data_IF_334951229263
#
_entry.id   IF_334951229263
#
_cell.length_a   1.000
_cell.length_b   1.000
_cell.length_c   1.000
_cell.angle_alpha   90.00
_cell.angle_beta   90.00
_cell.angle_gamma   90.00
#
_symmetry.space_group_name_H-M   'P 1'
#
loop_
_entity.id
_entity.type
_entity.pdbx_description
1 polymer ?
#
# COMPACT_ATOMS: atom_id res chain seq x y z
N UNK A 1 -24.83 50.04 7.01
CA UNK A 1 -24.19 50.80 8.07
C UNK A 1 -23.93 49.88 9.19
N UNK A 2 -22.77 49.09 8.61
CA UNK A 2 -21.74 48.53 9.83
C UNK A 2 -20.38 48.74 8.63
N UNK A 3 -19.20 49.13 9.27
CA UNK A 3 -18.10 49.25 8.48
C UNK A 3 -17.39 47.97 9.13
N UNK A 4 -16.53 47.76 7.79
CA UNK A 4 -15.73 46.21 8.25
C UNK A 4 -14.37 46.89 8.99
N UNK A 5 -13.82 45.95 9.73
CA UNK A 5 -12.72 46.25 10.52
C UNK A 5 -11.36 46.00 9.90
N UNK A 6 -10.81 46.86 10.05
CA UNK A 6 -9.36 47.26 9.27
C UNK A 6 -8.40 46.04 10.33
N UNK A 7 -7.71 44.78 9.84
CA UNK A 7 -6.31 44.39 10.40
C UNK A 7 -5.40 45.15 10.50
N UNK A 8 -5.17 45.33 11.61
CA UNK A 8 -4.01 46.29 12.09
C UNK A 8 -2.85 44.99 12.28
N UNK A 9 -1.58 46.08 11.90
CA UNK A 9 -0.60 45.11 11.32
C UNK A 9 0.06 45.22 13.14
N UNK A 10 0.99 44.34 13.36
CA UNK A 10 1.40 43.56 14.69
C UNK A 10 2.34 45.14 14.65
N UNK A 11 2.49 45.47 16.28
CA UNK A 11 3.61 46.66 16.90
C UNK A 11 4.63 45.51 17.14
N UNK A 12 5.62 46.26 16.48
CA UNK A 12 7.06 46.12 16.91
C UNK A 12 7.22 46.35 18.33
N UNK A 13 7.91 45.59 19.00
CA UNK A 13 8.26 46.17 20.31
C UNK A 13 8.74 47.06 20.39
N UNK A 14 8.32 48.13 21.58
CA UNK A 14 8.99 49.01 22.08
C UNK A 14 10.71 48.58 23.09
N UNK A 15 11.36 48.56 22.60
CA UNK A 15 12.66 48.25 23.43
C UNK A 15 13.05 49.18 24.69
N UNK A 16 12.62 49.29 25.87
CA UNK A 16 12.64 49.96 27.03
C UNK A 16 13.18 49.14 28.07
N UNK A 17 14.80 49.66 28.53
CA UNK A 17 15.88 48.87 29.12
C UNK A 17 16.34 47.34 28.11
N UNK A 18 17.43 48.02 28.43
CA UNK A 18 18.65 46.41 28.09
C UNK A 18 18.51 45.80 29.02
N UNK A 19 17.36 44.64 28.86
CA UNK A 19 17.56 43.13 30.05
C UNK A 19 17.94 41.75 29.04
N UNK A 20 19.21 41.49 29.83
CA UNK A 20 20.25 40.49 29.21
C UNK A 20 18.98 39.13 28.95
N UNK A 21 18.26 39.05 29.60
CA UNK A 21 17.30 37.45 29.34
C UNK A 21 16.46 37.64 29.01
N UNK A 22 15.87 38.86 28.58
CA UNK A 22 14.98 39.00 27.30
C UNK A 22 15.71 38.75 26.12
N UNK A 23 17.40 39.03 25.83
CA UNK A 23 17.97 38.85 24.69
C UNK A 23 18.31 37.15 24.48
N UNK A 24 18.57 36.43 25.58
CA UNK A 24 18.39 35.02 25.40
C UNK A 24 16.98 34.39 25.04
N UNK A 25 16.37 35.01 25.79
CA UNK A 25 14.77 34.04 25.72
C UNK A 25 14.17 34.18 23.70
N UNK A 26 14.90 35.78 23.18
CA UNK A 26 14.78 35.64 21.66
C UNK A 26 15.51 35.32 20.71
N UNK A 27 16.66 34.52 20.96
CA UNK A 27 17.80 33.88 20.71
C UNK A 27 17.00 32.47 20.62
N UNK A 28 16.76 32.01 21.86
CA UNK A 28 16.09 30.58 22.21
C UNK A 28 15.02 30.41 21.03
N UNK A 29 14.11 31.28 21.14
CA UNK A 29 13.03 31.40 20.16
C UNK A 29 13.23 31.74 18.94
N UNK A 30 14.26 32.11 18.13
CA UNK A 30 14.68 32.20 16.82
C UNK A 30 15.38 30.73 16.69
N UNK A 31 16.33 30.24 17.35
CA UNK A 31 16.65 28.91 17.04
C UNK A 31 15.65 27.63 16.74
N UNK A 32 14.37 27.85 17.84
CA UNK A 32 13.59 26.97 18.11
C UNK A 32 13.01 27.08 16.45
N UNK A 33 12.60 28.48 15.81
CA UNK A 33 12.02 28.57 14.62
C UNK A 33 12.83 28.33 13.60
N UNK A 34 14.06 28.19 13.57
CA UNK A 34 15.24 27.83 12.59
C UNK A 34 15.51 26.00 12.74
N UNK A 35 15.17 25.72 13.51
CA UNK A 35 14.81 23.97 14.15
C UNK A 35 13.68 23.76 13.26
N UNK A 36 12.15 24.71 13.11
CA UNK A 36 11.15 24.16 12.55
C UNK A 36 11.21 24.20 11.37
N UNK A 37 11.69 25.22 10.58
CA UNK A 37 12.15 25.36 9.59
C UNK A 37 12.68 24.71 8.80
N UNK A 38 13.66 24.20 9.15
CA UNK A 38 14.52 23.04 8.97
C UNK A 38 13.79 21.40 8.49
N UNK A 39 13.14 21.52 9.69
CA UNK A 39 12.05 20.29 9.60
C UNK A 39 11.17 20.54 8.67
N UNK A 40 10.38 21.43 8.49
CA UNK A 40 9.41 21.54 7.44
C UNK A 40 10.25 21.24 5.85
N UNK A 41 11.31 22.07 5.82
CA UNK A 41 12.19 22.18 4.57
C UNK A 41 12.50 20.52 4.21
N UNK A 42 13.30 19.91 5.21
CA UNK A 42 13.28 18.22 4.73
C UNK A 42 12.18 17.44 4.57
N UNK A 43 10.42 17.74 5.41
CA UNK A 43 9.62 17.09 4.76
C UNK A 43 8.87 17.29 3.33
N UNK A 44 9.36 18.49 2.94
CA UNK A 44 8.87 19.39 1.46
C UNK A 44 10.00 18.62 0.63
N UNK A 45 11.11 17.89 1.02
CA UNK A 45 12.18 17.83 0.17
C UNK A 45 11.86 16.11 -0.06
N UNK A 46 11.38 15.73 1.20
CA UNK A 46 11.34 14.19 1.11
C UNK A 46 9.57 13.95 0.67
N UNK A 47 9.04 14.91 0.34
CA UNK A 47 7.39 14.76 0.02
C UNK A 47 7.84 14.84 -1.53
N UNK A 48 8.52 15.73 -2.09
CA UNK A 48 8.79 15.90 -3.81
C UNK A 48 9.63 14.83 -4.05
N UNK A 49 10.69 14.13 -3.06
CA UNK A 49 11.27 12.86 -3.15
C UNK A 49 10.45 11.42 -3.50
N UNK A 50 9.69 11.58 -2.66
CA UNK A 50 8.19 10.38 -2.61
C UNK A 50 7.76 10.55 -4.02
N UNK A 51 7.02 11.44 -4.30
CA UNK A 51 6.12 11.45 -5.90
C UNK A 51 6.93 11.36 -7.09
N UNK A 52 8.43 11.87 -6.99
CA UNK A 52 9.40 11.67 -7.99
C UNK A 52 9.77 10.18 -8.83
N UNK A 53 8.76 10.79 -10.17
CA UNK A 53 9.17 9.48 -10.81
C UNK A 53 10.70 8.22 -10.71
N UNK A 54 9.97 7.48 -10.73
CA UNK A 54 10.97 6.06 -10.64
C UNK A 54 12.00 6.38 -11.67
N UNK A 55 13.09 6.14 -11.48
CA UNK A 55 14.43 6.44 -12.38
C UNK A 55 14.87 4.75 -12.99
N UNK A 56 14.67 3.92 -12.04
CA UNK A 56 15.02 2.67 -11.64
C UNK A 56 14.40 2.09 -12.84
N UNK A 57 12.95 2.15 -13.32
CA UNK A 57 12.19 1.49 -14.41
C UNK A 57 12.22 1.87 -15.56
N UNK A 58 12.88 3.47 -15.94
CA UNK A 58 13.23 4.37 -17.56
C UNK A 58 13.91 2.93 -18.59
N UNK A 59 14.75 2.43 -18.32
CA UNK A 59 14.97 1.65 -19.49
C UNK A 59 14.03 -0.21 -19.43
N UNK A 60 13.47 -0.17 -18.85
CA UNK A 60 12.85 -1.34 -18.43
C UNK A 60 11.87 -1.47 -19.57
N UNK A 61 11.27 -2.54 -20.43
CA UNK A 61 10.64 -2.52 -21.43
C UNK A 61 9.26 -2.86 -20.86
N UNK A 62 7.97 -1.94 -20.67
CA UNK A 62 7.04 -2.18 -19.80
C UNK A 62 5.65 -3.37 -20.60
N UNK A 63 6.68 -3.28 -21.75
CA UNK A 63 5.36 -4.57 -22.99
C UNK A 63 5.53 -6.00 -22.68
N UNK A 64 7.14 -6.00 -21.79
CA UNK A 64 7.34 -7.52 -21.43
C UNK A 64 6.54 -8.32 -19.67
N UNK A 65 6.02 -7.27 -19.25
CA UNK A 65 5.34 -7.51 -18.00
C UNK A 65 3.48 -7.71 -17.97
N UNK A 66 2.96 -8.19 -17.43
CA UNK A 66 1.56 -8.30 -17.03
C UNK A 66 0.84 -9.35 -18.31
N UNK A 67 1.49 -10.06 -19.23
CA UNK A 67 0.81 -10.58 -20.58
C UNK A 67 -0.42 -11.32 -19.91
N UNK A 68 -1.25 -10.75 -19.58
CA UNK A 68 -2.56 -11.86 -19.62
C UNK A 68 -3.12 -13.38 -20.56
N UNK A 69 -3.34 -12.13 -21.61
CA UNK A 69 -3.90 -12.83 -22.99
C UNK A 69 -2.99 -13.94 -23.32
N UNK A 70 -1.59 -14.19 -22.96
CA UNK A 70 -0.76 -14.67 -23.54
C UNK A 70 -0.55 -15.77 -22.30
N UNK A 71 -1.06 -15.45 -21.27
CA UNK A 71 -0.47 -16.13 -20.15
C UNK A 71 -1.07 -17.96 -20.03
N UNK A 72 -0.16 -18.58 -18.97
CA UNK A 72 -0.38 -20.28 -19.63
C UNK A 72 -2.14 -20.31 -18.72
N UNK A 73 -2.19 -21.26 -18.59
CA UNK A 73 -3.78 -22.02 -18.30
C UNK A 73 -3.96 -21.72 -16.25
N UNK A 74 -2.37 -22.19 -15.64
CA UNK A 74 -2.69 -22.28 -14.41
C UNK A 74 -2.80 -20.19 -13.94
N UNK A 75 -2.27 -19.38 -14.99
CA UNK A 75 -2.92 -18.53 -14.10
C UNK A 75 -4.37 -17.62 -14.80
N UNK A 76 -4.60 -18.62 -16.01
CA UNK A 76 -6.08 -18.29 -16.30
C UNK A 76 -7.13 -18.72 -15.91
N UNK A 77 -6.80 -19.56 -15.26
CA UNK A 77 -7.57 -20.88 -14.08
C UNK A 77 -7.64 -20.22 -12.86
N UNK A 78 -6.43 -19.81 -12.66
CA UNK A 78 -6.89 -18.59 -10.85
C UNK A 78 -7.14 -17.61 -10.70
N UNK A 79 -7.74 -17.26 -11.95
CA UNK A 79 -8.39 -15.65 -12.10
C UNK A 79 -10.27 -15.68 -12.10
N UNK A 80 -9.87 -16.94 -13.19
CA UNK A 80 -11.74 -17.39 -13.28
C UNK A 80 -11.84 -18.15 -11.90
N UNK A 81 -11.05 -19.17 -11.34
CA UNK A 81 -12.01 -19.04 -9.87
C UNK A 81 -11.17 -18.19 -8.98
N UNK A 82 -10.85 -17.14 -8.38
CA UNK A 82 -10.99 -15.74 -8.31
C UNK A 82 -12.43 -15.15 -7.95
N UNK A 83 -12.48 -15.07 -9.27
CA UNK A 83 -13.69 -14.23 -10.09
C UNK A 83 -14.86 -14.81 -9.78
N UNK A 84 -15.07 -16.20 -10.10
CA UNK A 84 -16.23 -17.16 -9.26
C UNK A 84 -16.69 -17.17 -7.30
N UNK A 85 -15.50 -17.05 -6.98
CA UNK A 85 -15.85 -17.13 -5.99
C UNK A 85 -15.48 -16.31 -4.46
N UNK A 86 -15.07 -14.92 -4.98
CA UNK A 86 -14.84 -13.71 -4.34
C UNK A 86 -16.32 -13.10 -4.78
N UNK A 87 -16.87 -13.21 -3.70
CA UNK A 87 -18.46 -12.82 -3.09
C UNK A 87 -18.47 -11.67 -1.78
N UNK A 88 -19.50 -10.95 -1.64
CA UNK A 88 -20.15 -10.44 -0.59
C UNK A 88 -19.90 -10.93 0.47
N UNK A 89 -20.56 -12.45 0.95
CA UNK A 89 -20.56 -12.97 1.50
C UNK A 89 -19.50 -13.61 2.14
N UNK A 90 -18.50 -13.68 0.96
CA UNK A 90 -17.49 -14.61 1.19
C UNK A 90 -16.56 -13.07 1.93
N UNK A 91 -16.42 -12.04 1.46
CA UNK A 91 -15.51 -10.84 2.34
C UNK A 91 -15.72 -10.59 3.46
N UNK A 92 -17.28 -10.81 4.01
CA UNK A 92 -17.49 -10.61 4.90
C UNK A 92 -17.32 -11.64 5.80
N UNK A 93 -17.80 -12.92 5.66
CA UNK A 93 -16.85 -14.09 6.32
C UNK A 93 -15.13 -13.95 6.40
N UNK A 94 -14.07 -13.81 5.71
CA UNK A 94 -12.99 -13.80 5.73
C UNK A 94 -12.95 -12.89 7.44
N UNK A 95 -13.22 -11.05 6.47
CA UNK A 95 -12.97 -10.43 7.72
C UNK A 95 -13.45 -10.20 8.88
N UNK A 96 -14.35 -10.64 9.23
CA UNK A 96 -14.78 -11.72 10.23
C UNK A 96 -14.23 -12.81 11.21
N UNK A 97 -13.22 -13.76 10.37
CA UNK A 97 -12.58 -14.46 10.55
C UNK A 97 -11.26 -14.00 10.66
N UNK A 98 -10.88 -12.98 10.21
CA UNK A 98 -9.46 -12.43 10.50
C UNK A 98 -10.02 -11.48 12.16
N UNK A 99 -10.83 -10.98 12.44
CA UNK A 99 -11.04 -10.54 14.10
C UNK A 99 -11.22 -11.52 14.89
N UNK A 100 -11.20 -12.54 14.84
CA UNK A 100 -12.21 -13.70 15.45
C UNK A 100 -11.07 -14.23 16.16
N UNK A 101 -9.20 -13.99 15.84
CA UNK A 101 -8.52 -14.87 16.32
C UNK A 101 -7.07 -14.44 15.55
N UNK A 102 -6.12 -14.51 16.59
CA UNK A 102 -4.65 -14.57 15.84
C UNK A 102 -4.08 -15.64 15.53
N UNK A 103 -3.70 -15.89 13.74
CA UNK A 103 -3.06 -17.02 13.29
C UNK A 103 -1.90 -17.50 14.02
N UNK A 104 -0.43 -16.39 14.26
CA UNK A 104 0.45 -16.60 14.18
C UNK A 104 1.43 -15.54 15.21
N UNK A 105 2.03 -15.66 16.34
CA UNK A 105 3.09 -14.78 16.49
C UNK A 105 4.54 -14.59 16.39
N UNK A 106 4.51 -14.02 15.00
CA UNK A 106 6.23 -14.06 15.01
C UNK A 106 6.61 -12.39 14.37
N UNK A 107 8.22 -12.65 14.30
CA UNK A 107 8.75 -11.42 13.99
C UNK A 107 9.04 -11.41 12.45
N UNK A 108 8.87 -9.70 11.92
CA UNK A 108 8.50 -9.82 10.68
C UNK A 108 9.87 -10.66 9.65
N UNK A 109 10.34 -10.90 10.47
CA UNK A 109 11.80 -11.58 9.76
C UNK A 109 11.63 -13.23 9.57
N UNK A 110 10.96 -13.56 10.73
CA UNK A 110 10.25 -14.84 10.55
C UNK A 110 9.46 -14.98 9.38
N UNK A 111 8.42 -14.36 9.48
CA UNK A 111 7.18 -13.86 8.53
C UNK A 111 7.89 -14.23 7.10
N UNK A 112 8.62 -13.61 6.82
CA UNK A 112 9.34 -13.68 5.37
C UNK A 112 9.61 -15.07 5.25
N UNK A 113 10.84 -15.60 6.45
CA UNK A 113 11.71 -16.80 6.17
C UNK A 113 10.46 -17.77 6.15
N UNK A 114 9.70 -17.95 6.68
CA UNK A 114 8.00 -18.44 6.52
C UNK A 114 7.61 -18.33 4.91
N UNK A 115 7.10 -17.30 4.58
CA UNK A 115 6.83 -16.84 3.11
C UNK A 115 7.71 -17.58 2.31
N UNK A 116 8.79 -17.36 2.24
CA UNK A 116 9.96 -17.76 1.62
C UNK A 116 9.41 -19.30 0.69
N UNK A 117 8.55 -20.34 1.34
CA UNK A 117 7.97 -21.66 0.99
C UNK A 117 7.14 -21.45 -0.01
N UNK A 118 6.11 -20.33 -0.14
CA UNK A 118 5.72 -20.63 -0.90
C UNK A 118 5.74 -19.95 -2.52
N UNK A 119 4.86 -20.63 -3.24
CA UNK A 119 5.33 -20.10 -4.50
C UNK A 119 3.91 -19.57 -5.38
N UNK A 120 3.85 -18.73 -5.69
CA UNK A 120 2.71 -17.58 -6.39
C UNK A 120 2.16 -17.86 -7.37
N UNK A 121 1.14 -18.70 -7.87
CA UNK A 121 0.48 -19.14 -9.12
C UNK A 121 -0.08 -18.14 -9.76
N UNK A 122 -0.65 -17.19 -9.53
CA UNK A 122 -0.93 -15.81 -9.74
C UNK A 122 0.02 -14.99 -10.71
N UNK A 123 1.01 -14.73 -10.73
CA UNK A 123 2.02 -14.12 -11.31
C UNK A 123 2.66 -14.86 -12.66
N UNK A 124 2.67 -13.81 -13.46
CA UNK A 124 2.81 -14.77 -14.44
C UNK A 124 4.65 -14.45 -15.02
N UNK A 125 5.32 -13.71 -14.08
CA UNK A 125 6.22 -12.91 -14.08
C UNK A 125 7.16 -13.54 -12.96
N UNK A 126 6.83 -14.45 -12.32
CA UNK A 126 8.31 -15.19 -11.09
C UNK A 126 8.14 -16.25 -11.00
N UNK A 127 9.66 -16.75 -11.32
CA UNK A 127 10.61 -18.04 -10.67
C UNK A 127 11.27 -17.62 -9.65
N UNK A 128 11.30 -16.42 -8.88
CA UNK A 128 11.92 -16.33 -8.12
C UNK A 128 11.30 -16.73 -6.39
N UNK A 129 12.26 -16.95 -5.81
CA UNK A 129 11.41 -16.89 -4.23
C UNK A 129 10.94 -15.94 -3.49
N UNK A 130 10.27 -15.90 -2.86
CA UNK A 130 9.70 -14.60 -2.18
C UNK A 130 10.61 -13.83 -1.24
N UNK A 131 11.24 -14.29 -0.60
CA UNK A 131 12.42 -13.04 0.07
C UNK A 131 13.03 -12.37 -1.34
N UNK A 132 13.65 -13.00 -2.29
CA UNK A 132 14.38 -12.05 -3.04
C UNK A 132 13.53 -11.52 -3.47
N UNK A 133 11.79 -11.31 -4.22
CA UNK A 133 11.52 -11.00 -4.91
C UNK A 133 11.33 -9.34 -3.46
N UNK A 134 10.86 -9.47 -2.01
CA UNK A 134 10.64 -8.70 -1.59
C UNK A 134 11.89 -7.50 -0.96
N UNK A 135 13.14 -8.61 -1.49
CA UNK A 135 14.53 -7.76 -1.34
C UNK A 135 14.46 -6.56 -2.30
N UNK A 136 14.14 -7.33 -3.19
CA UNK A 136 14.32 -6.80 -4.99
C UNK A 136 13.51 -5.18 -5.01
N UNK A 137 12.03 -5.64 -4.41
CA UNK A 137 11.42 -4.34 -4.34
C UNK A 137 12.10 -3.07 -3.15
N UNK A 138 12.09 -3.86 -2.01
CA UNK A 138 13.38 -3.17 -1.03
C UNK A 138 14.42 -2.31 -1.49
N UNK A 139 15.32 -3.03 -2.68
CA UNK A 139 16.58 -2.32 -3.06
C UNK A 139 16.20 -1.51 -4.02
N UNK A 140 15.12 -1.27 -4.69
CA UNK A 140 14.90 -0.76 -6.10
C UNK A 140 14.31 0.33 -5.27
N UNK A 141 13.47 0.68 -4.28
CA UNK A 141 12.84 1.66 -3.43
C UNK A 141 14.40 2.60 -3.24
N UNK A 142 15.21 1.59 -2.67
CA UNK A 142 16.62 1.88 -1.86
C UNK A 142 17.62 2.59 -2.32
N UNK A 143 17.35 2.32 -3.92
CA UNK A 143 18.44 2.88 -4.57
C UNK A 143 18.07 4.03 -5.20
N UNK A 144 16.96 4.26 -5.65
CA UNK A 144 16.52 5.66 -6.12
C UNK A 144 16.02 6.58 -4.65
N UNK A 145 16.59 6.46 -3.65
CA UNK A 145 16.62 7.35 -2.86
C UNK A 145 15.57 7.78 -1.77
N UNK A 146 14.17 6.84 -2.04
CA UNK A 146 13.21 7.05 -1.54
C UNK A 146 13.29 6.59 0.30
N UNK A 147 12.17 7.42 0.99
CA UNK A 147 12.37 7.30 2.18
C UNK A 147 12.39 6.01 3.07
N UNK A 148 12.99 5.96 4.02
CA UNK A 148 12.88 4.30 5.13
C UNK A 148 11.87 3.89 5.08
N UNK A 149 10.40 4.30 5.25
CA UNK A 149 9.62 3.63 5.54
C UNK A 149 9.41 2.84 4.40
N UNK A 150 9.51 3.85 2.87
CA UNK A 150 8.63 3.02 1.80
C UNK A 150 9.82 1.99 1.56
N UNK A 151 10.72 1.93 2.01
CA UNK A 151 11.94 0.92 1.58
C UNK A 151 11.58 -0.30 2.38
N UNK A 152 10.64 -0.27 3.68
CA UNK A 152 10.13 -1.17 4.28
C UNK A 152 8.81 -1.47 4.02
N UNK A 153 8.28 -0.28 3.47
CA UNK A 153 7.06 -1.07 2.53
C UNK A 153 7.15 -2.06 1.56
N UNK A 154 8.07 -1.65 0.67
CA UNK A 154 8.66 -2.69 -0.74
C UNK A 154 8.93 -4.16 0.27
N UNK A 155 9.50 -3.89 1.15
CA UNK A 155 10.15 -5.32 1.98
C UNK A 155 9.05 -6.14 2.56
N UNK A 156 7.91 -5.34 2.63
CA UNK A 156 6.83 -6.33 3.57
C UNK A 156 5.65 -6.16 2.68
N UNK A 157 5.27 -6.00 2.14
CA UNK A 157 3.72 -5.01 0.79
C UNK A 157 3.10 -6.65 0.69
N UNK A 158 3.93 -7.70 0.79
CA UNK A 158 3.52 -9.06 0.05
C UNK A 158 3.51 -10.53 1.36
N UNK A 159 3.65 -9.66 2.85
CA UNK A 159 3.98 -10.48 3.76
C UNK A 159 2.79 -10.98 4.03
N UNK A 160 1.52 -10.28 3.95
CA UNK A 160 -0.11 -10.79 3.34
C UNK A 160 -0.10 -12.20 2.71
N UNK A 161 0.81 -13.12 2.02
CA UNK A 161 0.52 -14.07 1.77
C UNK A 161 0.59 -14.93 2.26
N UNK A 162 1.05 -14.72 3.56
CA UNK A 162 1.11 -15.75 4.55
C UNK A 162 -0.18 -16.44 5.28
N UNK A 163 -1.46 -15.78 4.76
CA UNK A 163 -2.46 -16.01 4.92
C UNK A 163 -2.91 -17.78 4.57
N UNK A 164 -1.94 -17.84 2.98
CA UNK A 164 -2.17 -19.40 2.39
C UNK A 164 -1.17 -20.44 3.40
N UNK A 165 -0.73 -20.05 4.28
CA UNK A 165 -0.49 -21.22 5.38
C UNK A 165 -1.26 -21.20 6.58
N UNK A 166 -2.49 -20.19 6.36
CA UNK A 166 -3.40 -20.36 7.36
C UNK A 166 -4.95 -21.21 7.34
N UNK A 167 -5.52 -20.10 6.96
CA UNK A 167 -7.37 -20.46 7.16
C UNK A 167 -7.43 -19.90 5.20
N UNK A 168 -6.50 -19.78 4.59
CA UNK A 168 -7.04 -19.53 2.87
C UNK A 168 -7.80 -20.88 2.46
N UNK A 169 -8.80 -20.71 1.65
CA UNK A 169 -9.65 -21.66 1.01
C UNK A 169 -8.88 -22.34 -0.67
N UNK A 170 -7.55 -21.46 -0.85
CA UNK A 170 -6.68 -21.71 -2.29
C UNK A 170 -5.77 -20.49 -2.35
N UNK A 171 -4.92 -20.39 -3.51
CA UNK A 171 -4.45 -19.17 -3.62
C UNK A 171 -5.61 -17.93 -4.28
N UNK A 172 -6.37 -18.08 -4.70
CA UNK A 172 -7.45 -17.58 -5.22
C UNK A 172 -7.72 -16.27 -3.91
N UNK A 173 -7.78 -16.69 -2.89
CA UNK A 173 -8.36 -15.60 -1.65
C UNK A 173 -7.25 -15.28 -0.81
N UNK A 174 -6.09 -15.26 -1.36
CA UNK A 174 -4.80 -14.86 -1.18
C UNK A 174 -4.01 -13.53 -1.80
N UNK A 175 -3.76 -13.73 -3.12
CA UNK A 175 -2.82 -13.42 -4.26
C UNK A 175 -3.64 -12.90 -5.30
N UNK A 176 -2.85 -12.00 -6.25
CA UNK A 176 -4.02 -11.74 -7.90
C UNK A 176 -4.40 -10.13 -7.37
N UNK A 177 -4.51 -9.83 -8.26
CA UNK A 177 -5.39 -8.50 -8.75
C UNK A 177 -6.46 -8.15 -8.10
N UNK A 178 -6.79 -7.02 -7.10
CA UNK A 178 -7.82 -7.24 -6.40
C UNK A 178 -8.83 -5.94 -7.01
N UNK A 179 -10.42 -6.09 -6.61
CA UNK A 179 -11.70 -5.66 -7.15
C UNK A 179 -12.23 -5.57 -5.81
N UNK A 180 -13.35 -4.57 -6.27
CA UNK A 180 -14.17 -3.98 -5.20
C UNK A 180 -15.68 -5.47 -5.55
N UNK A 181 -15.96 -6.00 -4.53
CA UNK A 181 -17.09 -6.88 -4.52
C UNK A 181 -18.40 -6.01 -3.97
N UNK A 182 -19.60 -6.15 -4.32
CA UNK A 182 -21.09 -5.60 -4.32
C UNK A 182 -21.35 -4.41 -4.64
N UNK A 183 -20.60 -4.06 -5.46
CA UNK A 183 -21.30 -3.48 -6.91
C UNK A 183 -20.47 -4.13 -8.38
N UNK A 184 -21.48 -3.56 -9.47
CA UNK A 184 -21.03 -3.87 -10.81
C UNK A 184 -19.33 -4.33 -10.92
N UNK A 185 -19.41 -5.25 -11.56
CA UNK A 185 -17.85 -5.37 -12.12
C UNK A 185 -17.58 -4.70 -13.19
N UNK A 186 -16.06 -3.63 -13.02
CA UNK A 186 -15.73 -3.12 -14.11
C UNK A 186 -15.02 -3.90 -15.59
N UNK A 187 -15.11 -3.76 -16.90
CA UNK A 187 -14.09 -4.51 -17.64
C UNK A 187 -12.74 -3.83 -17.74
N UNK A 188 -12.29 -3.12 -17.07
CA UNK A 188 -10.85 -3.05 -16.43
C UNK A 188 -10.19 -4.53 -15.53
N UNK A 189 -10.92 -4.76 -15.20
CA UNK A 189 -10.73 -5.89 -14.19
C UNK A 189 -10.25 -6.64 -15.10
N UNK A 190 -9.06 -7.92 -15.07
CA UNK A 190 -8.29 -8.82 -15.67
C UNK A 190 -9.42 -9.52 -16.12
N UNK A 191 -9.39 -9.95 -17.69
CA UNK A 191 -10.27 -10.51 -17.90
C UNK A 191 -11.59 -10.16 -17.91
N UNK A 192 -12.26 -8.50 -18.18
CA UNK A 192 -13.09 -8.03 -18.13
C UNK A 192 -14.19 -8.49 -17.29
N UNK A 193 -15.54 -8.08 -17.23
CA UNK A 193 -16.67 -8.00 -16.23
C UNK A 193 -17.18 -9.59 -16.81
N UNK A 194 -17.36 -10.01 -18.10
CA UNK A 194 -17.70 -11.39 -18.37
C UNK A 194 -16.90 -12.50 -17.54
N UNK A 195 -15.93 -12.43 -17.26
CA UNK A 195 -15.34 -13.10 -16.42
C UNK A 195 -15.59 -13.83 -14.95
N UNK A 196 -16.61 -12.73 -14.34
CA UNK A 196 -17.21 -13.29 -13.49
C UNK A 196 -18.57 -13.37 -13.83
N UNK A 197 -19.10 -14.02 -14.66
CA UNK A 197 -20.77 -14.76 -15.02
C UNK A 197 -20.87 -15.50 -14.68
N UNK A 198 -19.99 -16.53 -13.79
CA UNK A 198 -19.75 -17.94 -13.10
C UNK A 198 -20.18 -17.14 -11.61
N UNK A 199 -20.25 -16.50 -10.60
CA UNK A 199 -20.13 -15.48 -9.74
C UNK A 199 -21.07 -15.05 -9.60
N UNK A 200 -21.99 -15.53 -8.45
CA UNK A 200 -23.72 -15.10 -7.63
C UNK A 200 -23.84 -13.72 -7.62
N UNK A 201 -22.66 -12.99 -7.12
CA UNK A 201 -23.33 -11.63 -7.32
C UNK A 201 -23.01 -11.17 -8.68
N UNK A 202 -22.69 -11.52 -9.87
CA UNK A 202 -22.88 -11.12 -11.18
C UNK A 202 -24.41 -10.26 -11.43
N UNK A 203 -25.51 -11.29 -11.74
CA UNK A 203 -26.43 -11.49 -11.90
C UNK A 203 -28.03 -10.58 -10.28
N UNK A 204 -26.70 -10.15 -9.52
CA UNK A 204 -27.36 -10.13 -8.27
C UNK A 204 -28.28 -8.33 -8.43
N UNK A 205 -29.55 -8.39 -8.48
CA UNK A 205 -30.48 -6.91 -8.60
C UNK A 205 -29.57 -5.58 -7.59
N UNK A 206 -29.16 -6.13 -6.51
CA UNK A 206 -28.27 -4.94 -5.96
C UNK A 206 -27.15 -4.77 -6.19
N UNK A 207 -26.20 -5.88 -6.27
CA UNK A 207 -24.61 -6.05 -6.47
C UNK A 207 -24.36 -5.64 -8.00
N UNK A 208 -25.41 -5.80 -8.90
CA UNK A 208 -24.60 -5.60 -10.64
C UNK A 208 -25.16 -4.63 -11.04
N UNK A 209 -25.94 -3.41 -10.14
CA UNK A 209 -26.17 -2.21 -9.72
C UNK A 209 -24.39 -1.09 -9.70
N UNK A 210 -24.68 -0.34 -10.53
CA UNK A 210 -22.98 0.18 -10.94
C UNK A 210 -22.68 0.71 -9.39
N UNK A 211 -23.35 0.83 -8.34
CA UNK A 211 -22.98 1.24 -7.10
C UNK A 211 -23.06 0.37 -6.16
N UNK A 212 -23.96 -0.80 -6.36
CA UNK A 212 -24.00 -1.42 -5.59
C UNK A 212 -24.64 -1.23 -4.13
N UNK A 213 -23.75 -1.93 -3.18
CA UNK A 213 -23.97 -1.66 -1.36
C UNK A 213 -23.49 0.04 -1.49
N UNK A 214 -22.65 0.75 -2.30
CA UNK A 214 -22.00 1.89 -1.74
C UNK A 214 -22.42 3.17 -1.96
N UNK A 215 -22.15 4.57 -1.75
CA UNK A 215 -22.83 5.95 -2.32
C UNK A 215 -21.01 6.21 -2.90
N UNK A 216 -21.53 6.94 -4.36
CA UNK A 216 -20.32 7.85 -4.96
C UNK A 216 -19.99 8.61 -3.61
N UNK A 217 -18.48 8.61 -3.82
CA UNK A 217 -17.46 9.13 -2.81
C UNK A 217 -17.05 8.52 -1.43
N UNK A 218 -17.51 7.54 -1.37
CA UNK A 218 -17.70 6.80 0.15
C UNK A 218 -16.65 6.93 0.62
N UNK A 219 -15.50 6.85 -0.10
CA UNK A 219 -13.58 6.62 0.26
C UNK A 219 -13.42 5.02 0.23
N UNK A 220 -12.59 4.99 -0.44
CA UNK A 220 -12.55 3.41 -0.36
C UNK A 220 -12.07 3.05 0.68
N UNK A 221 -11.58 3.19 1.74
CA UNK A 221 -11.49 2.56 3.23
C UNK A 221 -12.95 2.26 3.82
N UNK A 222 -14.26 2.53 2.92
CA UNK A 222 -15.28 2.09 2.94
C UNK A 222 -15.94 1.27 1.82
N UNK A 223 -14.70 1.15 0.81
CA UNK A 223 -15.23 0.01 -0.24
C UNK A 223 -14.68 -1.39 0.03
N UNK A 224 -15.61 -2.49 0.01
CA UNK A 224 -15.06 -4.12 0.31
C UNK A 224 -14.14 -4.33 -1.27
N UNK A 225 -12.63 -4.43 -0.95
CA UNK A 225 -12.07 -5.05 -2.08
C UNK A 225 -12.01 -6.69 -1.70
N UNK A 226 -11.89 -7.49 -2.91
CA UNK A 226 -11.47 -9.13 -3.05
C UNK A 226 -10.49 -9.19 -1.78
N UNK A 227 -10.97 -10.16 -0.93
CA UNK A 227 -10.17 -10.35 0.23
C UNK A 227 -8.79 -11.52 -0.39
N UNK A 228 -7.90 -10.77 0.39
CA UNK A 228 -6.20 -10.93 -0.17
C UNK A 228 -4.99 -10.61 0.74
N UNK A 229 -4.05 -10.83 0.29
CA UNK A 229 -2.97 -10.30 1.14
C UNK A 229 -2.95 -8.88 1.47
N UNK A 230 -3.06 -7.94 0.51
CA UNK A 230 -3.48 -6.56 0.68
C UNK A 230 -4.40 -6.49 1.93
N UNK A 231 -5.56 -6.77 2.42
CA UNK A 231 -6.46 -6.64 3.16
C UNK A 231 -5.79 -7.15 4.48
N UNK A 232 -5.42 -7.96 4.33
CA UNK A 232 -5.06 -9.22 5.68
C UNK A 232 -3.40 -8.12 6.20
N UNK A 233 -2.56 -8.05 5.12
CA UNK A 233 -1.43 -7.48 5.91
C UNK A 233 -1.81 -5.98 6.24
N UNK A 234 -2.57 -5.21 5.55
CA UNK A 234 -3.39 -3.59 5.91
C UNK A 234 -3.43 -3.71 7.73
N UNK A 235 -4.64 -4.98 7.61
CA UNK A 235 -4.79 -4.34 9.36
C UNK A 235 -4.00 -5.19 9.95
N UNK A 236 -2.99 -6.36 9.64
CA UNK A 236 -2.05 -6.67 10.61
C UNK A 236 -1.39 -5.58 11.13
N UNK A 237 -0.69 -4.97 9.88
CA UNK A 237 0.49 -3.67 10.45
C UNK A 237 0.43 -2.36 11.06
N UNK A 238 -1.04 -1.85 10.40
CA UNK A 238 -1.82 -0.50 10.59
C UNK A 238 -2.03 -0.58 12.48
N UNK A 239 -2.13 -1.53 12.85
CA UNK A 239 -2.36 -1.39 14.71
C UNK A 239 -0.62 -1.96 15.65
N UNK A 240 0.03 -1.95 14.64
CA UNK A 240 1.29 -3.14 15.39
C UNK A 240 2.59 -1.73 14.84
N UNK A 241 2.47 -1.03 13.33
CA UNK A 241 3.65 -0.30 13.15
C UNK A 241 3.57 1.06 13.73
N UNK A 242 4.58 1.66 13.35
CA UNK A 242 4.47 3.15 12.94
C UNK A 242 4.94 3.83 11.70
N UNK A 243 4.60 2.91 11.01
CA UNK A 243 4.07 3.27 9.52
C UNK A 243 3.45 4.34 8.93
N UNK A 244 3.72 5.18 7.77
CA UNK A 244 2.30 6.50 7.68
C UNK A 244 1.61 6.21 6.64
N UNK A 245 0.24 7.05 6.47
CA UNK A 245 -0.75 6.31 6.08
C UNK A 245 -0.18 6.35 4.16
N UNK A 246 0.37 7.10 3.61
CA UNK A 246 0.69 6.65 2.34
C UNK A 246 1.45 4.95 2.82
N UNK A 247 2.10 4.55 3.73
CA UNK A 247 2.90 2.79 3.78
C UNK A 247 1.43 2.50 3.39
N UNK A 248 0.42 2.23 4.43
CA UNK A 248 -0.33 1.77 4.77
C UNK A 248 -1.25 1.31 3.63
N UNK A 249 -1.21 2.76 2.91
CA UNK A 249 -2.39 2.73 1.50
C UNK A 249 -1.81 2.00 -0.10
N UNK A 250 -0.12 2.10 -0.03
CA UNK A 250 0.20 0.93 -0.41
C UNK A 250 0.39 -0.41 -0.29
N UNK A 251 0.31 -0.82 0.69
CA UNK A 251 0.41 -2.30 1.50
C UNK A 251 -1.16 -2.88 1.13
N UNK A 252 -2.28 -1.64 1.28
CA UNK A 252 -3.62 -2.28 1.03
C UNK A 252 -4.10 -2.14 -0.58
N UNK A 253 -3.71 -1.88 -1.02
CA UNK A 253 -3.89 -1.04 -2.51
C UNK A 253 -3.41 -1.52 -3.97
N UNK A 254 -2.18 -1.65 -3.09
CA UNK A 254 -0.76 -2.26 -4.83
C UNK A 254 -1.52 -3.68 -5.58
N UNK A 255 -2.26 -4.56 -5.32
CA UNK A 255 -2.75 -5.15 -6.19
C UNK A 255 -4.26 -4.40 -6.68
N UNK A 256 -4.97 -3.24 -6.24
CA UNK A 256 -5.85 -2.72 -7.05
C UNK A 256 -5.75 -1.82 -8.43
N UNK A 257 -5.54 -3.15 -9.13
CA UNK A 257 -4.69 -2.43 -10.45
C UNK A 257 -6.16 -1.73 -11.16
N UNK A 258 -7.08 -2.28 -11.02
CA UNK A 258 -8.64 -1.47 -12.18
C UNK A 258 -8.02 0.05 -11.36
N UNK A 259 -7.84 0.55 -10.57
CA UNK A 259 -8.09 1.50 -9.75
C UNK A 259 -6.44 2.19 -10.28
N UNK A 260 -5.05 1.84 -9.88
CA UNK A 260 -4.06 2.46 -9.92
C UNK A 260 -3.55 2.81 -11.62
N UNK A 261 -4.21 1.91 -12.05
CA UNK A 261 -3.70 1.83 -13.40
C UNK A 261 -4.65 1.49 -14.42
N UNK A 262 -5.37 1.27 -14.49
CA UNK A 262 -6.59 1.00 -15.44
C UNK A 262 -7.55 2.47 -15.14
N UNK A 263 -7.22 3.53 -14.02
CA UNK A 263 -8.83 4.32 -13.68
C UNK A 263 -10.21 4.33 -13.52
N UNK A 264 -9.99 3.03 -12.85
CA UNK A 264 -11.58 2.72 -12.97
C UNK A 264 -11.78 2.89 -10.74
N UNK A 265 -13.25 3.02 -10.79
CA UNK A 265 -13.91 3.08 -9.64
C UNK A 265 -13.75 4.36 -9.19
N UNK A 266 -12.71 5.62 -9.72
CA UNK A 266 -12.66 7.00 -9.44
C UNK A 266 -13.92 7.39 -8.90
N UNK A 267 -14.84 7.29 -9.02
CA UNK A 267 -16.31 7.41 -8.43
C UNK A 267 -16.77 7.13 -7.03
N UNK A 268 -15.88 6.48 -6.56
CA UNK A 268 -16.17 5.48 -5.04
C UNK A 268 -15.36 6.69 -3.98
N UNK A 269 -13.96 7.53 -4.80
CA UNK A 269 -12.78 7.98 -4.23
C UNK A 269 -13.37 9.55 -3.22
N UNK A 270 -12.66 9.59 -2.31
CA UNK A 270 -13.48 10.65 -1.67
C UNK A 270 -11.67 11.53 -1.88
N UNK A 271 -11.57 12.72 -1.10
CA UNK A 271 -10.30 13.08 -1.35
C UNK A 271 -9.06 13.14 -0.48
N UNK A 272 -9.01 11.94 0.33
CA UNK A 272 -7.90 11.47 0.93
C UNK A 272 -7.35 10.36 0.29
N UNK A 273 -8.35 9.34 -0.66
CA UNK A 273 -8.06 8.80 -1.60
C UNK A 273 -7.46 8.91 -3.24
N UNK A 274 -7.40 10.26 -3.01
CA UNK A 274 -6.81 11.09 -4.25
C UNK A 274 -5.18 11.30 -4.23
N UNK A 275 -4.82 11.68 -2.64
CA UNK A 275 -3.14 12.00 -2.07
C UNK A 275 -3.33 10.28 -2.20
N UNK A 276 -3.57 8.99 -1.44
CA UNK A 276 -3.49 7.78 -1.50
C UNK A 276 -3.29 6.63 -2.92
N UNK A 277 -3.63 7.68 -3.87
CA UNK A 277 -3.73 7.04 -5.49
C UNK A 277 -2.05 7.43 -6.02
N UNK A 278 -1.69 8.58 -5.69
CA UNK A 278 -0.68 9.05 -5.91
C UNK A 278 0.91 8.60 -5.31
N UNK A 279 0.51 7.57 -3.95
CA UNK A 279 1.26 7.00 -3.24
C UNK A 279 1.55 5.78 -3.55
N UNK A 280 0.46 5.09 -3.98
CA UNK A 280 0.34 3.93 -4.81
C UNK A 280 1.22 4.15 -6.02
N UNK A 281 0.54 5.00 -6.57
CA UNK A 281 1.21 4.65 -8.07
C UNK A 281 2.42 5.08 -7.89
N UNK A 282 3.75 5.56 -7.42
CA UNK A 282 5.28 5.83 -6.86
C UNK A 282 5.45 4.60 -6.37
N UNK A 283 4.83 3.38 -5.86
CA UNK A 283 5.15 2.44 -5.27
C UNK A 283 5.02 1.30 -6.68
N UNK A 284 3.78 1.32 -7.45
CA UNK A 284 3.74 0.13 -8.39
C UNK A 284 4.75 -0.15 -9.43
N UNK A 285 5.74 0.81 -9.82
CA UNK A 285 6.85 0.21 -10.65
C UNK A 285 8.15 -0.34 -9.70
N UNK A 286 8.02 -0.05 -8.81
CA UNK A 286 8.87 -1.10 -7.95
C UNK A 286 8.60 -2.21 -7.20
N UNK A 287 7.60 -2.65 -7.02
CA UNK A 287 6.98 -3.91 -6.88
C UNK A 287 6.84 -4.78 -8.12
N UNK A 288 6.25 -4.58 -9.57
CA UNK A 288 6.15 -4.86 -11.25
C UNK A 288 7.61 -4.85 -11.60
N UNK A 289 8.82 -3.76 -11.69
CA UNK A 289 9.67 -4.03 -12.54
C UNK A 289 11.02 -4.75 -11.95
N UNK A 290 10.86 -4.50 -10.20
CA UNK A 290 11.88 -5.11 -9.79
C UNK A 290 12.14 -6.51 -10.06
N UNK A 291 11.42 -7.22 -10.12
CA UNK A 291 11.36 -8.75 -10.84
C UNK A 291 12.53 -9.37 -12.03
N UNK A 292 12.74 -8.55 -12.63
CA UNK A 292 14.06 -8.59 -13.77
C UNK A 292 15.28 -8.18 -13.31
N UNK A 293 15.58 -7.94 -12.04
CA UNK A 293 17.37 -7.61 -11.52
C UNK A 293 17.48 -8.34 -10.90
N UNK A 294 19.07 -8.18 -10.79
CA UNK A 294 19.93 -9.06 -10.33
C UNK A 294 19.61 -9.76 -8.42
N UNK A 295 19.53 -10.85 -8.76
CA UNK A 295 19.39 -11.64 -7.14
C UNK A 295 19.86 -10.90 -6.08
N UNK A 296 19.16 -10.21 -5.08
CA UNK A 296 20.63 -10.13 -3.81
C UNK A 296 20.58 -10.87 -3.23
N UNK A 297 21.71 -10.22 -2.24
CA UNK A 297 22.27 -11.32 -1.24
C UNK A 297 21.34 -11.06 0.12
N UNK A 298 20.98 -11.78 0.43
CA UNK A 298 19.64 -11.98 1.89
C UNK A 298 20.72 -11.71 2.86
N UNK A 299 22.17 -12.64 2.79
CA UNK A 299 22.82 -12.30 3.97
C UNK A 299 23.69 -11.23 4.51
N UNK A 300 24.34 -10.63 3.39
CA UNK A 300 24.66 -8.96 3.21
C UNK A 300 23.59 -7.63 3.29
N UNK A 301 22.28 -7.96 3.00
CA UNK A 301 21.14 -6.88 3.53
C UNK A 301 20.31 -6.80 4.77
N UNK A 302 20.51 -8.61 5.14
CA UNK A 302 19.48 -8.81 6.81
C UNK A 302 19.98 -7.70 7.61
N UNK A 303 21.00 -7.41 8.17
CA UNK A 303 21.63 -6.20 9.04
C UNK A 303 20.89 -5.32 8.77
N UNK A 304 20.41 -4.45 7.83
CA UNK A 304 19.90 -3.12 7.27
C UNK A 304 18.61 -3.55 7.37
N UNK A 305 18.42 -4.09 6.94
CA UNK A 305 16.34 -4.39 6.85
C UNK A 305 16.00 -4.76 8.46
N UNK A 306 16.67 -5.71 9.38
CA UNK A 306 16.19 -5.63 10.42
C UNK A 306 16.26 -4.46 11.30
N UNK A 307 17.39 -3.72 10.94
CA UNK A 307 17.43 -2.40 11.50
C UNK A 307 16.10 -1.33 11.58
N UNK A 308 15.73 -1.83 10.24
CA UNK A 308 14.96 -1.11 9.32
C UNK A 308 13.66 -1.58 10.11
N UNK A 309 13.68 -2.68 10.12
CA UNK A 309 12.10 -3.68 10.73
C UNK A 309 11.81 -2.86 12.50
N UNK A 310 12.72 -2.86 13.03
CA UNK A 310 12.85 -2.46 14.71
C UNK A 310 12.65 -1.44 14.88
N UNK A 311 13.13 -0.14 13.43
CA UNK A 311 12.78 1.38 13.84
C UNK A 311 10.50 1.42 13.50
N UNK A 312 10.56 0.92 12.78
CA UNK A 312 8.92 0.52 12.43
C UNK A 312 7.72 0.25 13.11
N UNK A 313 8.61 -0.86 13.82
CA UNK A 313 7.73 -2.20 14.43
C UNK A 313 8.62 -2.21 15.97
N UNK A 314 7.28 -1.33 16.87
CA UNK A 314 8.37 -0.70 18.28
C UNK A 314 7.99 -2.76 19.24
N UNK A 315 7.11 -3.47 18.55
CA UNK A 315 6.86 -4.51 19.14
C UNK A 315 7.58 -5.95 18.11
N UNK A 316 8.70 -6.09 18.75
CA UNK A 316 9.42 -6.87 17.79
C UNK A 316 8.46 -7.99 17.33
N UNK A 317 7.61 -9.03 18.25
CA UNK A 317 6.50 -9.81 17.66
C UNK A 317 5.05 -9.82 17.50
N UNK A 318 4.80 -9.60 16.11
CA UNK A 318 3.66 -9.21 15.74
C UNK A 318 2.31 -10.30 16.06
N UNK A 319 1.13 -9.87 15.90
CA UNK A 319 0.08 -10.86 15.81
C UNK A 319 -0.35 -11.14 14.63
N UNK A 320 -0.30 -11.80 13.57
CA UNK A 320 -0.76 -12.42 12.23
C UNK A 320 -2.45 -12.88 12.35
#
# INVERSE_FOLDING_TARGET
MAPAAVDTPPVAPVFSKRDGHALEDLSDAIDDVNVLKDTLKKQQEAEKGLYEQSEFDQDKDKTKFRQYEDACDRVKNFYKEQHTKQTVAYNLKARNMFHSKTRAEMTVWEAMEKLNTLIDESDPDTSLSQIEHLLQSAEAIRRDGKPRWMQLTGLIHDLGKLLYFFDAQGQWDVVGDTFPVGLAFDDRIIYGSESFKDNPDYYDPIYSSKFGIYTPGCGLDNVMLSWGHDEYLYHVVKEQSTLPAEALAMIRYHSFYPWHSAGAYHELMDDHDKEMFRAVKAFNPYDLYSKSDGIPSVEELKPYYMELINEYFPTKVLKW
#
